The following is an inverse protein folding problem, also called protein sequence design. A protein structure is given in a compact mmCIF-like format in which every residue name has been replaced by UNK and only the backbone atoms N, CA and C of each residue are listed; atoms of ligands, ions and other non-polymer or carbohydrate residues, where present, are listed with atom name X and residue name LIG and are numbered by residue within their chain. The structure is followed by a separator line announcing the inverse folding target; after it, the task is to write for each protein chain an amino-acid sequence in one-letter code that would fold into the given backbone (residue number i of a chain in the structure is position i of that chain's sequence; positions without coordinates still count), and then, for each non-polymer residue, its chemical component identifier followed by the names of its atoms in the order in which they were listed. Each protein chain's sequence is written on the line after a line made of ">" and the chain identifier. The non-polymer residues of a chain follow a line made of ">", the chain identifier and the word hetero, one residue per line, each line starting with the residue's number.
data_IF_039081699601
#
_entry.id   IF_039081699601
#
_cell.length_a   1.000
_cell.length_b   1.000
_cell.length_c   1.000
_cell.angle_alpha   90.00
_cell.angle_beta   90.00
_cell.angle_gamma   90.00
#
_symmetry.space_group_name_H-M   'P 1'
#
loop_
_entity.id
_entity.type
_entity.pdbx_description
1 polymer ?
#
# COMPACT_ATOMS: atom_id res chain seq x y z
N UNK A 1 32.56 28.01 27.66
CA UNK A 1 31.74 26.40 26.23
C UNK A 1 30.56 26.96 26.04
N UNK A 2 30.94 27.58 24.72
CA UNK A 2 29.32 28.08 24.46
C UNK A 2 28.13 27.16 23.32
N UNK A 3 26.73 26.99 24.40
CA UNK A 3 25.86 26.04 23.76
C UNK A 3 25.25 26.83 22.49
N UNK A 4 25.39 25.71 21.37
CA UNK A 4 25.23 25.65 20.06
C UNK A 4 23.96 26.27 20.22
N UNK A 5 23.15 27.00 20.57
CA UNK A 5 21.89 27.43 20.63
C UNK A 5 20.91 26.87 19.42
N UNK A 6 19.93 25.76 19.79
CA UNK A 6 19.40 25.39 18.37
C UNK A 6 18.37 26.40 17.72
N UNK A 7 18.44 26.44 16.32
CA UNK A 7 17.79 27.15 15.70
C UNK A 7 16.24 26.96 16.24
N UNK A 8 15.35 27.59 16.53
CA UNK A 8 13.76 28.07 17.17
C UNK A 8 13.34 27.15 15.70
N UNK A 9 12.50 26.09 16.05
CA UNK A 9 11.52 25.61 14.78
C UNK A 9 10.67 26.73 15.12
N UNK A 10 10.15 27.60 13.77
CA UNK A 10 9.82 28.73 13.28
C UNK A 10 8.15 28.48 13.56
N UNK A 11 7.38 29.12 14.65
CA UNK A 11 6.06 28.79 14.91
C UNK A 11 5.28 28.70 13.91
N UNK A 12 5.45 29.16 12.69
CA UNK A 12 3.98 29.83 11.69
C UNK A 12 3.83 28.41 10.64
N UNK A 13 4.57 27.36 10.97
CA UNK A 13 4.14 26.14 10.44
C UNK A 13 2.57 25.22 10.77
N UNK A 14 2.15 26.10 12.03
CA UNK A 14 1.31 25.21 13.03
C UNK A 14 -0.03 25.25 12.54
N UNK A 15 -0.53 25.59 11.39
CA UNK A 15 -1.93 25.90 10.72
C UNK A 15 -2.28 26.26 9.09
N UNK A 16 -1.40 25.53 8.79
CA UNK A 16 -2.25 25.54 7.08
C UNK A 16 -3.49 24.60 7.31
N UNK A 17 -4.85 25.60 6.50
CA UNK A 17 -5.73 24.21 6.69
C UNK A 17 -5.99 23.40 5.73
N UNK A 18 -6.71 22.55 6.47
CA UNK A 18 -6.98 21.25 6.37
C UNK A 18 -6.44 20.82 4.61
N UNK A 19 -7.77 22.21 3.77
CA UNK A 19 -7.94 21.30 2.56
C UNK A 19 -6.29 21.80 1.55
N UNK A 20 -5.95 22.51 2.16
CA UNK A 20 -4.26 23.07 1.60
C UNK A 20 -3.44 21.88 1.92
N UNK A 21 -3.28 21.32 3.20
CA UNK A 21 -2.05 20.07 3.01
C UNK A 21 -2.76 18.94 2.79
N UNK A 22 -4.38 18.68 2.82
CA UNK A 22 -4.59 17.41 2.11
C UNK A 22 -4.30 17.65 -0.08
N UNK A 23 -4.59 19.03 -0.13
CA UNK A 23 -4.42 19.15 -1.49
C UNK A 23 -2.40 18.85 -1.96
N UNK A 24 -1.52 19.71 -1.17
CA UNK A 24 -0.18 19.00 -0.77
C UNK A 24 -0.21 17.48 -0.91
N UNK A 25 -0.41 16.76 0.06
CA UNK A 25 -0.30 15.32 -0.11
C UNK A 25 -1.11 14.82 -1.58
N UNK A 26 -1.87 15.08 -1.97
CA UNK A 26 -2.28 14.58 -3.03
C UNK A 26 -1.66 14.79 -4.38
N UNK A 27 -0.67 16.34 -4.40
CA UNK A 27 0.46 16.42 -5.09
C UNK A 27 1.39 15.19 -5.44
N UNK A 28 1.38 15.45 -3.63
CA UNK A 28 2.93 14.51 -3.37
C UNK A 28 2.76 12.61 -3.68
N UNK A 29 1.21 12.21 -3.58
CA UNK A 29 0.81 10.73 -4.00
C UNK A 29 0.75 10.69 -5.19
N UNK A 30 0.20 11.90 -6.60
CA UNK A 30 0.51 11.52 -7.65
C UNK A 30 1.84 11.50 -8.52
N UNK A 31 2.45 12.28 -8.49
CA UNK A 31 4.22 12.44 -7.80
C UNK A 31 4.50 10.90 -7.71
N UNK A 32 4.48 10.82 -6.81
CA UNK A 32 5.01 9.61 -6.26
C UNK A 32 4.55 8.05 -6.93
N UNK A 33 3.23 7.69 -7.66
CA UNK A 33 2.59 6.78 -8.79
C UNK A 33 3.42 7.14 -9.88
N UNK A 34 3.47 8.63 -10.76
CA UNK A 34 4.67 8.17 -11.59
C UNK A 34 6.14 8.17 -11.47
N UNK A 35 6.20 8.27 -10.19
CA UNK A 35 7.64 8.06 -9.89
C UNK A 35 7.72 6.24 -10.24
N UNK A 36 6.80 5.79 -9.37
CA UNK A 36 7.06 4.23 -9.29
C UNK A 36 7.05 3.77 -10.40
N UNK A 37 6.06 4.72 -11.57
CA UNK A 37 5.96 4.03 -13.49
C UNK A 37 7.44 4.03 -13.99
N UNK A 38 8.44 5.08 -13.53
CA UNK A 38 9.09 5.50 -14.38
C UNK A 38 10.30 4.56 -14.18
N UNK A 39 10.48 4.20 -12.64
CA UNK A 39 11.00 3.37 -11.62
C UNK A 39 11.00 1.66 -12.07
N UNK A 40 9.92 1.26 -12.41
CA UNK A 40 9.26 0.03 -13.12
C UNK A 40 9.68 -0.30 -14.29
N UNK A 41 9.27 0.68 -15.18
CA UNK A 41 9.70 0.74 -16.59
C UNK A 41 11.35 0.61 -17.18
N UNK A 42 12.11 1.59 -15.68
CA UNK A 42 13.25 1.28 -16.15
C UNK A 42 13.96 -0.02 -15.96
N UNK A 43 13.79 -0.34 -14.66
CA UNK A 43 14.07 -1.88 -14.13
C UNK A 43 13.52 -2.69 -15.56
N UNK A 44 12.58 -2.69 -15.92
CA UNK A 44 11.84 -3.62 -17.27
C UNK A 44 12.68 -3.23 -18.37
N UNK A 45 13.55 -2.26 -18.47
CA UNK A 45 14.53 -1.65 -19.59
C UNK A 45 16.08 -1.99 -19.19
N UNK A 46 16.51 -2.36 -18.28
CA UNK A 46 17.30 -2.62 -17.62
C UNK A 46 17.48 -3.98 -17.71
N UNK A 47 16.83 -4.99 -17.72
CA UNK A 47 16.41 -6.43 -17.90
C UNK A 47 15.94 -7.25 -19.05
N UNK A 48 15.75 -6.44 -20.22
CA UNK A 48 15.22 -6.67 -21.58
C UNK A 48 13.71 -7.39 -21.32
N UNK A 49 12.93 -6.72 -20.44
CA UNK A 49 11.61 -7.36 -20.32
C UNK A 49 10.19 -7.20 -21.05
N UNK A 50 10.13 -7.30 -21.87
CA UNK A 50 9.53 -6.78 -22.73
C UNK A 50 7.54 -6.80 -22.40
N UNK A 51 7.51 -7.82 -21.40
CA UNK A 51 6.18 -7.55 -21.17
C UNK A 51 5.89 -6.71 -20.15
N UNK A 52 7.04 -6.18 -18.93
CA UNK A 52 6.69 -5.34 -18.39
C UNK A 52 6.85 -3.96 -18.73
N UNK A 53 7.77 -3.63 -19.81
CA UNK A 53 8.05 -2.69 -20.52
C UNK A 53 6.63 -2.42 -21.23
N UNK A 54 5.78 -3.18 -22.02
CA UNK A 54 4.44 -3.01 -22.26
C UNK A 54 3.18 -2.79 -21.56
N UNK A 55 3.81 -3.17 -19.83
CA UNK A 55 2.43 -2.90 -19.54
C UNK A 55 3.23 -1.54 -18.56
N UNK A 56 4.31 -1.32 -18.21
CA UNK A 56 4.63 0.62 -17.51
C UNK A 56 3.65 1.40 -18.37
N UNK A 57 4.27 1.17 -20.25
CA UNK A 57 3.21 2.12 -20.78
C UNK A 57 1.81 2.23 -21.06
N UNK A 58 1.08 0.52 -20.78
CA UNK A 58 -0.14 0.16 -20.91
C UNK A 58 -0.69 1.39 -19.51
N UNK A 59 -0.15 1.43 -18.01
CA UNK A 59 -0.26 2.10 -17.16
C UNK A 59 -0.10 4.07 -17.37
N UNK A 60 1.05 4.13 -18.07
CA UNK A 60 1.13 5.26 -18.24
C UNK A 60 -0.04 6.42 -19.16
N UNK A 61 -0.15 5.19 -20.43
CA UNK A 61 -1.53 5.07 -21.23
C UNK A 61 -3.18 6.03 -20.26
N UNK A 62 -2.81 5.10 -19.42
CA UNK A 62 -3.98 4.78 -18.17
C UNK A 62 -3.74 5.72 -17.58
N UNK A 63 -2.61 6.47 -17.06
CA UNK A 63 -2.58 7.63 -16.22
C UNK A 63 -3.04 8.78 -16.89
N UNK A 64 -3.12 9.32 -18.57
CA UNK A 64 -3.15 10.09 -19.40
C UNK A 64 -4.58 10.05 -19.63
N UNK A 65 -5.19 9.12 -19.78
CA UNK A 65 -6.47 8.96 -20.18
C UNK A 65 -7.46 8.73 -19.01
N UNK A 66 -7.96 7.15 -18.85
CA UNK A 66 -8.89 6.72 -17.05
C UNK A 66 -8.33 7.77 -16.23
N UNK A 67 -6.99 7.61 -15.64
CA UNK A 67 -6.30 8.13 -14.84
C UNK A 67 -6.46 9.24 -14.44
N UNK A 68 -6.02 10.40 -15.45
CA UNK A 68 -5.94 11.76 -15.27
C UNK A 68 -7.80 12.13 -14.52
N UNK A 69 -8.64 11.24 -15.35
CA UNK A 69 -10.05 12.19 -14.92
C UNK A 69 -10.44 11.59 -13.80
N UNK A 70 -9.82 10.21 -12.83
CA UNK A 70 -10.00 10.11 -11.58
C UNK A 70 -9.24 11.21 -10.82
N UNK A 71 -7.83 11.57 -11.01
CA UNK A 71 -7.23 12.61 -10.54
C UNK A 71 -7.77 14.07 -10.66
N UNK A 72 -8.46 14.33 -11.54
CA UNK A 72 -9.37 15.73 -11.66
C UNK A 72 -10.54 15.57 -10.87
N UNK A 73 -10.94 14.25 -10.42
CA UNK A 73 -12.02 14.42 -9.60
C UNK A 73 -11.52 14.39 -8.14
N UNK A 74 -11.22 13.65 -7.86
CA UNK A 74 -10.29 13.48 -6.46
C UNK A 74 -9.92 14.88 -6.23
N UNK A 75 -9.28 15.85 -6.78
CA UNK A 75 -8.21 17.18 -6.46
C UNK A 75 -9.46 18.07 -6.58
N UNK A 76 -10.52 18.17 -7.38
CA UNK A 76 -12.10 18.56 -7.04
C UNK A 76 -12.34 18.02 -5.88
N UNK A 77 -12.52 17.12 -5.44
CA UNK A 77 -13.40 16.36 -3.93
C UNK A 77 -12.80 17.54 -2.52
N UNK A 78 -11.13 17.68 -2.81
CA UNK A 78 -10.32 17.74 -1.80
C UNK A 78 -10.46 19.04 -2.32
N UNK A 79 -10.41 19.94 -3.28
CA UNK A 79 -10.76 21.47 -3.47
C UNK A 79 -11.88 22.51 -2.57
N UNK A 80 -13.21 21.23 -2.90
CA UNK A 80 -14.53 21.29 -2.54
C UNK A 80 -14.62 21.26 -1.32
N UNK A 81 -14.02 20.11 -0.19
CA UNK A 81 -14.08 19.85 1.04
C UNK A 81 -14.58 21.23 1.97
N UNK A 82 -15.64 20.55 2.92
CA UNK A 82 -15.44 21.53 4.12
C UNK A 82 -14.34 20.68 4.99
N UNK A 83 -14.24 21.83 5.94
CA UNK A 83 -13.37 21.60 7.03
C UNK A 83 -12.78 19.99 7.87
N UNK A 84 -14.20 19.18 7.99
CA UNK A 84 -14.12 18.20 8.52
C UNK A 84 -14.09 16.53 7.35
N UNK A 85 -14.54 17.21 6.24
CA UNK A 85 -14.38 15.88 5.20
C UNK A 85 -12.39 16.11 4.11
N UNK A 86 -11.92 17.36 4.43
CA UNK A 86 -10.49 17.68 4.23
C UNK A 86 -9.63 17.04 5.06
N UNK A 87 -10.37 17.22 6.61
CA UNK A 87 -9.43 16.44 7.26
C UNK A 87 -9.87 14.95 7.22
N UNK A 88 -10.58 14.20 7.08
CA UNK A 88 -10.98 12.78 6.71
C UNK A 88 -9.99 12.61 5.36
N UNK A 89 -10.11 13.03 4.49
CA UNK A 89 -9.33 13.19 3.51
C UNK A 89 -7.86 12.85 3.59
N UNK A 90 -7.35 14.42 4.04
CA UNK A 90 -5.85 14.60 4.65
C UNK A 90 -5.50 12.65 4.93
N UNK A 91 -6.56 12.51 6.08
CA UNK A 91 -5.44 10.95 6.93
C UNK A 91 -5.74 10.00 5.89
N UNK A 92 -6.85 10.01 5.05
CA UNK A 92 -6.81 8.65 3.71
C UNK A 92 -5.29 8.81 2.61
N UNK A 93 -4.61 10.23 2.34
CA UNK A 93 -3.90 9.87 1.83
C UNK A 93 -2.70 10.09 2.58
N UNK A 94 -2.52 9.98 3.89
CA UNK A 94 -1.07 9.64 4.61
C UNK A 94 -0.99 7.89 4.83
N UNK A 95 -2.43 7.31 4.96
CA UNK A 95 -2.20 6.25 5.12
C UNK A 95 -2.18 5.41 3.20
N UNK A 96 -2.69 6.14 2.38
CA UNK A 96 -2.07 5.83 0.56
C UNK A 96 -0.71 6.10 0.36
N UNK A 97 0.04 6.79 1.32
CA UNK A 97 1.17 7.09 0.85
C UNK A 97 2.01 6.21 1.92
N UNK A 98 1.59 6.03 3.22
CA UNK A 98 1.91 5.23 3.69
C UNK A 98 2.08 3.90 3.20
N UNK A 99 1.52 3.51 2.92
CA UNK A 99 0.96 2.33 2.14
C UNK A 99 2.29 1.84 1.24
N UNK A 100 2.01 2.66 -0.07
CA UNK A 100 3.24 2.33 -1.05
C UNK A 100 4.70 2.70 -0.45
N UNK A 101 4.94 3.06 0.53
CA UNK A 101 6.39 3.13 1.08
C UNK A 101 6.86 2.40 2.39
N UNK A 102 5.79 1.28 2.90
CA UNK A 102 5.69 -0.05 2.84
C UNK A 102 6.00 -1.04 2.04
N UNK A 103 5.20 -0.84 1.03
CA UNK A 103 5.56 -2.23 -0.47
C UNK A 103 6.75 -1.78 -0.96
N UNK A 104 7.86 -0.48 -0.68
CA UNK A 104 8.78 0.15 -1.35
C UNK A 104 10.07 -0.87 -0.26
N UNK A 105 9.53 -1.09 0.89
CA UNK A 105 10.79 -1.60 2.06
C UNK A 105 10.62 -3.33 1.37
N UNK A 106 10.10 -3.67 0.43
CA UNK A 106 10.53 -4.64 0.04
C UNK A 106 11.37 -5.03 -1.02
N UNK A 107 11.79 -6.45 -1.23
CA UNK A 107 12.87 -6.64 -1.91
C UNK A 107 12.66 -6.35 -3.23
N UNK A 108 12.82 -5.50 -4.04
CA UNK A 108 12.48 -5.04 -4.99
C UNK A 108 13.66 -5.49 -6.41
N UNK A 109 14.52 -6.43 -6.00
CA UNK A 109 15.23 -6.87 -7.12
C UNK A 109 14.44 -8.20 -7.77
N UNK A 110 13.18 -8.70 -6.60
CA UNK A 110 12.32 -9.89 -6.91
C UNK A 110 10.99 -9.13 -7.93
N UNK A 111 10.90 -9.56 -9.06
CA UNK A 111 10.51 -8.50 -9.93
C UNK A 111 8.92 -9.04 -9.28
N UNK A 112 8.46 -9.87 -8.89
CA UNK A 112 7.11 -10.06 -8.80
C UNK A 112 6.44 -8.58 -7.66
N UNK A 113 7.61 -8.54 -6.55
CA UNK A 113 7.57 -7.00 -6.06
C UNK A 113 7.44 -5.56 -6.37
N UNK A 114 8.12 -5.88 -7.41
CA UNK A 114 7.78 -4.47 -8.18
C UNK A 114 6.40 -4.65 -8.72
N UNK A 115 5.94 -6.15 -9.48
CA UNK A 115 4.35 -5.74 -10.45
C UNK A 115 3.64 -5.73 -9.05
N UNK A 116 3.72 -5.87 -7.39
CA UNK A 116 2.68 -5.52 -6.48
C UNK A 116 2.73 -4.18 -6.53
N UNK A 117 3.62 -3.91 -6.00
CA UNK A 117 3.81 -2.24 -5.78
C UNK A 117 3.08 -1.31 -6.94
N UNK A 118 3.27 -1.87 -8.27
CA UNK A 118 2.44 -0.88 -9.45
C UNK A 118 1.41 -1.17 -9.16
N UNK A 119 1.05 -2.56 -8.76
CA UNK A 119 -0.16 -2.74 -8.51
C UNK A 119 -1.12 -2.11 -7.70
N UNK A 120 -0.45 -1.94 -6.15
CA UNK A 120 -1.16 -1.15 -5.48
C UNK A 120 -0.83 0.31 -5.41
N UNK A 121 0.32 0.98 -6.50
CA UNK A 121 -0.08 2.30 -7.30
C UNK A 121 -1.62 2.00 -8.15
N UNK A 122 -1.84 1.63 -8.49
CA UNK A 122 -3.06 1.57 -9.69
C UNK A 122 -4.23 1.65 -8.52
N UNK A 123 -4.19 0.71 -8.12
CA UNK A 123 -5.29 0.51 -6.90
C UNK A 123 -5.59 1.58 -5.95
N UNK A 124 -4.67 2.57 -5.47
CA UNK A 124 -4.64 3.12 -4.43
C UNK A 124 -5.79 4.45 -5.11
N UNK A 125 -5.68 4.74 -6.63
CA UNK A 125 -6.36 6.03 -6.85
C UNK A 125 -7.88 5.40 -6.61
N UNK A 126 -8.28 4.16 -7.14
CA UNK A 126 -9.78 3.47 -6.95
C UNK A 126 -10.23 3.81 -5.78
N UNK A 127 -9.61 3.02 -5.14
CA UNK A 127 -9.69 2.88 -3.53
C UNK A 127 -9.98 4.66 -2.62
N UNK A 128 -9.22 5.39 -3.31
CA UNK A 128 -9.30 6.82 -2.72
C UNK A 128 -10.89 7.37 -3.24
N UNK A 129 -10.69 7.39 -4.56
CA UNK A 129 -12.24 7.75 -4.96
C UNK A 129 -13.29 7.48 -4.62
N UNK A 130 -13.11 5.89 -4.13
CA UNK A 130 -14.32 5.75 -2.96
C UNK A 130 -14.55 6.04 -1.80
N UNK A 131 -12.99 6.19 -1.33
CA UNK A 131 -13.38 6.92 0.40
C UNK A 131 -13.56 8.58 0.17
N UNK A 132 -13.35 8.95 -0.94
CA UNK A 132 -13.56 10.65 -1.10
C UNK A 132 -15.15 10.46 -1.19
N UNK A 133 -15.58 9.54 -1.92
CA UNK A 133 -17.33 9.91 -2.32
C UNK A 133 -17.91 9.70 -1.56
N UNK A 134 -17.61 8.86 -0.41
CA UNK A 134 -18.13 7.98 0.64
C UNK A 134 -18.02 8.99 1.87
N UNK A 135 -16.91 10.10 2.55
CA UNK A 135 -16.98 10.95 3.07
C UNK A 135 -17.58 11.72 2.26
N UNK A 136 -17.75 12.40 1.47
CA UNK A 136 -18.95 13.72 0.79
C UNK A 136 -20.00 13.33 0.43
N UNK A 137 -20.56 12.16 0.60
CA UNK A 137 -22.15 11.98 0.71
C UNK A 137 -22.27 11.18 1.98
N UNK A 138 -21.17 10.97 2.82
CA UNK A 138 -22.21 10.70 3.87
C UNK A 138 -23.04 9.09 3.98
N UNK A 139 -22.58 8.64 2.55
CA UNK A 139 -23.32 7.20 2.73
C UNK A 139 -22.28 5.94 2.52
N UNK A 140 -22.48 5.59 3.87
CA UNK A 140 -21.40 3.94 3.91
C UNK A 140 -22.13 3.41 3.00
N UNK A 141 -21.20 2.86 2.19
CA UNK A 141 -21.50 1.60 0.93
C UNK A 141 -21.62 0.45 1.93
N UNK A 142 -22.63 -0.49 1.61
CA UNK A 142 -22.76 -1.70 2.39
C UNK A 142 -21.06 -2.10 1.50
N UNK A 143 -20.46 -3.03 2.72
CA UNK A 143 -19.21 -3.46 2.63
C UNK A 143 -19.00 -4.34 0.71
N UNK A 144 -18.21 -3.91 0.45
CA UNK A 144 -17.75 -4.31 -1.16
C UNK A 144 -17.63 -5.71 -0.59
N UNK A 145 -18.30 -6.87 -1.63
CA UNK A 145 -17.69 -8.30 -1.94
C UNK A 145 -16.40 -8.10 -2.02
N UNK A 146 -16.02 -8.62 -1.15
CA UNK A 146 -14.51 -9.18 -1.39
C UNK A 146 -13.71 -9.11 -2.51
N UNK A 147 -12.68 -8.21 -2.86
CA UNK A 147 -12.17 -8.08 -4.20
C UNK A 147 -11.85 -9.95 -4.35
N UNK A 148 -12.36 -10.23 -5.31
CA UNK A 148 -12.15 -11.54 -6.22
C UNK A 148 -11.17 -11.70 -6.80
N UNK A 149 -9.91 -11.18 -7.14
CA UNK A 149 -8.79 -10.82 -7.77
C UNK A 149 -8.38 -12.38 -8.12
N UNK A 150 -8.79 -12.42 -9.47
CA UNK A 150 -8.45 -13.62 -9.93
C UNK A 150 -6.64 -14.19 -10.17
N UNK A 151 -6.32 -14.88 -9.45
CA UNK A 151 -4.88 -15.01 -9.44
C UNK A 151 -4.52 -15.27 -7.76
N UNK A 152 -5.13 -14.44 -6.69
CA UNK A 152 -4.88 -14.95 -5.41
C UNK A 152 -4.55 -16.17 -4.44
N UNK A 153 -5.15 -16.97 -5.63
CA UNK A 153 -4.89 -18.58 -4.20
C UNK A 153 -3.88 -19.03 -4.72
N UNK A 154 -2.82 -18.05 -5.05
CA UNK A 154 -1.26 -18.74 -5.05
C UNK A 154 -0.68 -18.23 -3.72
N UNK A 155 -0.86 -17.19 -3.45
CA UNK A 155 0.08 -16.07 -2.24
C UNK A 155 -0.16 -16.43 -0.78
N UNK A 156 -1.08 -17.25 -0.52
CA UNK A 156 -1.74 -17.84 0.87
C UNK A 156 -1.52 -18.94 1.74
N UNK A 157 0.12 -19.67 0.78
CA UNK A 157 0.66 -20.97 0.95
C UNK A 157 1.90 -20.60 1.72
N UNK A 158 2.39 -19.47 2.22
CA UNK A 158 3.55 -18.97 3.22
C UNK A 158 2.50 -18.73 4.77
N UNK A 159 2.28 -19.91 5.99
CA UNK A 159 1.69 -19.96 6.92
C UNK A 159 2.96 -20.97 7.10
N UNK A 160 3.94 -20.34 8.13
CA UNK A 160 5.11 -21.54 8.29
C UNK A 160 3.59 -22.49 9.48
N UNK A 161 4.11 -23.51 9.02
CA UNK A 161 3.17 -24.70 9.80
C UNK A 161 3.93 -24.60 11.01
N UNK A 162 2.88 -24.55 12.47
CA UNK A 162 3.55 -24.37 13.45
C UNK A 162 3.59 -26.42 13.48
N UNK A 163 4.64 -26.90 14.58
CA UNK A 163 4.76 -27.99 14.76
C UNK A 163 3.57 -28.30 15.91
N UNK A 164 2.30 -28.87 14.85
CA UNK A 164 1.39 -29.36 15.63
C UNK A 164 1.67 -30.85 15.97
N UNK A 165 2.45 -31.39 17.24
CA UNK A 165 2.63 -32.44 17.81
C UNK A 165 2.59 -32.96 19.97
N UNK A 166 2.17 -32.14 20.04
CA UNK A 166 1.95 -32.73 21.72
C UNK A 166 0.87 -33.63 21.55
N UNK A 167 1.31 -34.86 21.17
CA UNK A 167 0.10 -35.93 21.58
C UNK A 167 -0.13 -36.66 23.21
N UNK A 168 -0.82 -35.68 23.70
CA UNK A 168 -1.00 -36.39 25.59
C UNK A 168 -1.14 -37.75 24.75
N UNK A 169 -0.42 -38.84 25.38
CA UNK A 169 -0.95 -40.53 25.54
C UNK A 169 -0.42 -41.05 26.68
N UNK A 170 -0.56 -41.57 27.12
CA UNK A 170 -1.10 -42.08 28.78
C UNK A 170 0.57 -42.56 29.75
N UNK A 171 0.49 -42.63 31.07
CA UNK A 171 1.83 -43.41 31.14
C UNK A 171 1.91 -44.73 30.96
N UNK A 172 3.23 -45.08 30.93
CA UNK A 172 3.55 -46.20 30.48
C UNK A 172 4.10 -46.64 31.73
N UNK A 173 3.63 -48.09 32.04
CA UNK A 173 4.05 -48.42 33.02
C UNK A 173 5.21 -49.10 33.15
N UNK A 174 6.24 -49.07 34.09
CA UNK A 174 7.20 -50.02 34.17
C UNK A 174 6.53 -51.66 34.32
N UNK A 175 7.18 -51.97 33.54
CA UNK A 175 7.48 -53.52 33.45
C UNK A 175 8.57 -54.05 32.70
N UNK A 176 9.83 -54.53 32.94
CA UNK A 176 11.23 -55.24 32.85
C UNK A 176 11.94 -54.68 31.42
N UNK A 177 13.21 -54.82 32.43
CA UNK A 177 14.63 -55.02 31.54
C UNK A 177 14.64 -56.45 32.10
N UNK A 178 14.42 -57.75 31.09
CA UNK A 178 14.94 -59.06 31.35
C UNK A 178 14.95 -59.37 30.18
N UNK A 179 16.63 -59.68 29.60
CA UNK A 179 17.50 -60.78 29.55
C UNK A 179 17.53 -61.30 28.05
N UNK A 180 18.87 -61.66 27.47
CA UNK A 180 19.46 -62.76 26.40
C UNK A 180 18.84 -62.21 25.03
N UNK A 181 20.31 -61.65 24.40
CA UNK A 181 21.36 -62.87 23.85
C UNK A 181 20.82 -63.29 22.19
N UNK A 182 21.65 -62.38 21.42
CA UNK A 182 22.12 -63.61 20.33
C UNK A 182 23.77 -62.80 19.77
#
# INVERSE_FOLDING_TARGET
>A
MKNPSRPFATHWEVHRPPVSQAHALWHTLVRRIQEEIDDYESFAREHIDSARMQEAQRLRQWMQGKGARIQAELERQIVNADVQAAEEMRVSLEAALELIELDRTRDLTVPENRDYLLQTCQDTLFALRRAFRDIVTGESWPESPPLSVPGREHILKWAPTEPTGIKTGKPLSLIDLGAAAA
#
